data_IF_343013696848
#
_entry.id   IF_343013696848
#
_cell.length_a   1.000
_cell.length_b   1.000
_cell.length_c   1.000
_cell.angle_alpha   90.00
_cell.angle_beta   90.00
_cell.angle_gamma   90.00
#
_symmetry.space_group_name_H-M   'P 1'
#
loop_
_entity.id
_entity.type
_entity.pdbx_description
1 polymer ?
#
# COMPACT_ATOMS: atom_id res chain seq x y z
N UNK A 1 19.07 -22.89 -14.64
CA UNK A 1 18.47 -21.48 -14.69
C UNK A 1 17.20 -21.43 -14.40
N UNK A 2 16.46 -20.72 -13.09
CA UNK A 2 15.26 -20.47 -12.59
C UNK A 2 14.25 -19.54 -14.07
N UNK A 3 13.41 -20.01 -14.59
CA UNK A 3 13.16 -19.32 -15.69
C UNK A 3 12.63 -17.61 -14.54
N UNK A 4 13.26 -16.71 -15.62
CA UNK A 4 13.29 -15.42 -15.33
C UNK A 4 12.25 -14.34 -16.11
N UNK A 5 11.22 -13.81 -15.53
CA UNK A 5 10.50 -12.47 -16.11
C UNK A 5 11.85 -11.06 -16.02
N UNK A 6 11.16 -10.28 -17.27
CA UNK A 6 11.98 -8.95 -17.90
C UNK A 6 11.18 -7.59 -16.87
N UNK A 7 11.47 -7.16 -15.88
CA UNK A 7 10.64 -5.83 -15.49
C UNK A 7 11.44 -5.02 -16.24
N UNK A 8 10.55 -3.79 -16.73
CA UNK A 8 11.70 -2.80 -17.60
C UNK A 8 11.36 -1.50 -17.32
N UNK A 9 12.26 -0.50 -17.07
CA UNK A 9 12.26 0.73 -16.27
C UNK A 9 12.54 1.76 -17.48
N UNK A 10 12.89 2.57 -16.99
CA UNK A 10 13.51 4.11 -17.85
C UNK A 10 15.14 3.38 -17.60
N UNK A 11 16.13 3.25 -18.59
CA UNK A 11 17.26 3.12 -19.09
C UNK A 11 17.99 4.54 -18.77
N UNK A 12 17.46 5.46 -18.86
CA UNK A 12 18.48 6.48 -18.86
C UNK A 12 18.82 7.18 -16.78
N UNK A 13 17.78 6.77 -16.67
CA UNK A 13 17.80 6.87 -14.82
C UNK A 13 17.30 5.77 -14.21
N UNK A 14 17.89 5.51 -12.65
CA UNK A 14 16.77 4.63 -11.37
C UNK A 14 15.72 5.18 -11.17
N UNK A 15 14.91 4.50 -10.85
CA UNK A 15 13.61 4.62 -10.28
C UNK A 15 13.65 4.79 -9.17
N UNK A 16 14.36 4.07 -8.26
CA UNK A 16 14.80 3.39 -6.70
C UNK A 16 15.59 1.68 -6.85
N UNK A 17 14.69 1.06 -6.16
CA UNK A 17 15.27 -0.29 -5.84
C UNK A 17 14.57 -1.40 -5.75
N UNK A 18 14.76 -2.60 -7.15
CA UNK A 18 14.21 -3.75 -6.84
C UNK A 18 14.39 -4.73 -6.03
N UNK A 19 13.52 -5.12 -4.97
CA UNK A 19 13.78 -6.29 -4.07
C UNK A 19 12.76 -6.98 -4.51
N UNK A 20 13.37 -8.72 -4.20
CA UNK A 20 12.32 -9.69 -4.56
C UNK A 20 12.29 -10.58 -2.83
N UNK A 21 11.51 -11.02 -2.33
CA UNK A 21 11.28 -12.46 -1.84
C UNK A 21 10.74 -13.48 -2.60
N UNK A 22 11.19 -15.07 -2.17
CA UNK A 22 11.06 -15.96 -3.39
C UNK A 22 11.64 -17.29 -2.15
N UNK A 23 10.70 -18.70 -2.37
CA UNK A 23 11.41 -19.43 -1.62
C UNK A 23 12.74 -19.68 -1.55
N UNK A 24 13.77 -19.59 -2.39
CA UNK A 24 14.75 -19.78 -2.46
C UNK A 24 15.69 -18.63 -1.22
N UNK A 25 15.36 -17.79 -0.99
CA UNK A 25 15.53 -17.15 0.49
C UNK A 25 15.07 -16.58 1.64
N UNK A 26 14.36 -18.00 2.21
CA UNK A 26 13.28 -18.40 3.40
C UNK A 26 13.86 -17.52 4.61
N UNK A 27 14.61 -17.08 4.89
CA UNK A 27 15.46 -16.19 5.93
C UNK A 27 15.95 -15.18 5.89
N UNK A 28 15.04 -14.45 4.52
CA UNK A 28 15.13 -13.09 4.38
C UNK A 28 13.78 -12.40 4.57
N UNK A 29 13.38 -12.61 5.39
CA UNK A 29 11.57 -11.40 5.65
C UNK A 29 11.68 -10.19 5.00
N UNK A 30 12.30 -9.40 4.49
CA UNK A 30 12.58 -8.22 3.65
C UNK A 30 13.25 -8.35 1.99
N UNK A 31 13.49 -9.56 2.14
CA UNK A 31 13.59 -10.28 0.69
C UNK A 31 15.00 -9.67 0.36
N UNK A 32 15.51 -10.22 -0.89
CA UNK A 32 16.83 -9.59 -1.54
C UNK A 32 16.82 -8.62 -2.22
N UNK A 33 18.37 -8.12 -2.05
CA UNK A 33 18.18 -6.81 -3.37
C UNK A 33 18.47 -6.99 -4.37
N UNK A 34 17.46 -6.57 -5.64
CA UNK A 34 18.31 -7.26 -6.89
C UNK A 34 18.96 -6.06 -7.77
N UNK A 35 18.61 -4.57 -7.04
CA UNK A 35 19.72 -3.98 -8.33
C UNK A 35 18.57 -2.69 -7.81
N UNK A 36 19.17 -1.77 -8.45
CA UNK A 36 18.42 -0.62 -8.96
C UNK A 36 17.49 -0.56 -10.16
N UNK A 37 16.25 -0.53 -9.87
CA UNK A 37 15.28 -0.28 -10.76
C UNK A 37 15.32 0.84 -12.16
N UNK A 38 16.25 0.28 -12.77
CA UNK A 38 16.79 0.69 -14.05
C UNK A 38 17.09 -0.07 -15.58
N UNK A 39 16.33 -0.03 -16.42
CA UNK A 39 16.57 -0.54 -17.52
C UNK A 39 15.79 -1.76 -18.02
N UNK A 40 16.25 -2.67 -18.28
CA UNK A 40 16.03 -4.39 -17.93
C UNK A 40 16.38 -4.83 -16.66
N UNK A 41 15.68 -5.27 -16.03
CA UNK A 41 15.97 -6.16 -14.74
C UNK A 41 15.44 -7.46 -14.21
N UNK A 42 15.52 -8.41 -14.42
CA UNK A 42 15.57 -9.69 -14.43
C UNK A 42 15.03 -10.09 -12.92
N UNK A 43 13.78 -10.84 -12.92
CA UNK A 43 13.51 -11.15 -11.80
C UNK A 43 12.71 -12.72 -11.97
N UNK A 44 13.38 -13.52 -11.07
CA UNK A 44 12.81 -14.99 -10.89
C UNK A 44 11.35 -15.26 -10.99
N UNK A 45 10.45 -16.41 -11.49
CA UNK A 45 9.22 -15.89 -11.81
C UNK A 45 8.78 -16.70 -10.76
N UNK A 46 9.27 -17.11 -9.63
CA UNK A 46 8.54 -17.67 -8.26
C UNK A 46 8.56 -16.43 -7.04
N UNK A 47 9.54 -15.63 -7.38
CA UNK A 47 9.47 -14.48 -6.40
C UNK A 47 8.51 -13.18 -6.52
N UNK A 48 8.40 -12.99 -5.50
CA UNK A 48 7.41 -11.65 -5.58
C UNK A 48 7.85 -10.33 -5.31
N UNK A 49 7.93 -9.77 -6.27
CA UNK A 49 9.13 -8.05 -6.24
C UNK A 49 8.05 -6.80 -5.79
N UNK A 50 9.28 -6.48 -4.98
CA UNK A 50 8.96 -5.25 -4.52
C UNK A 50 9.73 -3.92 -5.18
N UNK A 51 9.10 -2.69 -5.76
CA UNK A 51 9.87 -1.73 -6.19
C UNK A 51 9.81 -0.62 -4.96
N UNK A 52 10.84 -0.35 -4.52
CA UNK A 52 11.02 1.02 -3.49
C UNK A 52 10.99 2.33 -4.79
N UNK A 53 10.15 3.02 -4.87
CA UNK A 53 10.67 4.53 -5.53
C UNK A 53 11.14 5.40 -4.89
N UNK A 54 12.41 5.93 -5.58
CA UNK A 54 12.92 7.11 -4.90
C UNK A 54 11.89 8.84 -5.14
N UNK A 55 12.36 9.23 -3.96
CA UNK A 55 11.38 10.58 -3.76
C UNK A 55 11.16 11.47 -5.05
N UNK A 56 12.81 11.45 -5.93
CA UNK A 56 12.57 12.16 -6.90
C UNK A 56 12.12 11.29 -8.05
N UNK A 57 11.99 10.29 -8.73
CA UNK A 57 11.02 9.69 -9.46
C UNK A 57 9.99 9.37 -9.13
N UNK A 58 9.05 8.98 -7.86
CA UNK A 58 8.30 9.36 -7.12
C UNK A 58 7.53 10.80 -8.56
N UNK A 59 7.99 11.43 -8.73
CA UNK A 59 7.64 12.56 -9.46
C UNK A 59 6.75 12.38 -10.63
N UNK A 60 6.87 11.39 -10.89
CA UNK A 60 6.41 11.40 -12.54
C UNK A 60 6.32 9.56 -12.27
N UNK A 61 5.41 8.58 -12.66
CA UNK A 61 5.00 6.89 -12.01
C UNK A 61 4.56 6.77 -13.05
N UNK A 62 4.86 7.46 -14.32
CA UNK A 62 4.45 7.16 -16.10
C UNK A 62 4.79 5.62 -16.36
N UNK A 63 6.20 5.48 -16.17
CA UNK A 63 7.30 4.63 -16.13
C UNK A 63 6.24 3.12 -15.83
N UNK A 64 5.63 3.16 -14.33
CA UNK A 64 4.93 2.36 -14.13
C UNK A 64 3.77 1.89 -15.26
N UNK A 65 3.54 2.27 -16.25
CA UNK A 65 2.72 1.61 -17.33
C UNK A 65 2.88 1.28 -18.30
N UNK A 66 4.38 0.64 -18.27
CA UNK A 66 5.27 -0.32 -18.83
C UNK A 66 4.91 -1.65 -18.26
N UNK A 67 4.86 -1.79 -17.07
CA UNK A 67 4.61 -2.81 -16.02
C UNK A 67 3.52 -3.45 -16.21
N UNK A 68 3.40 -5.06 -16.35
CA UNK A 68 2.44 -5.75 -16.48
C UNK A 68 1.53 -5.69 -15.00
N UNK A 69 0.26 -6.34 -15.32
CA UNK A 69 -0.47 -6.52 -14.31
C UNK A 69 0.12 -6.88 -12.94
N UNK A 70 0.54 -7.97 -13.06
CA UNK A 70 0.96 -9.29 -11.84
C UNK A 70 2.80 -9.06 -11.91
N UNK A 71 3.22 -8.14 -12.36
CA UNK A 71 4.78 -7.77 -12.33
C UNK A 71 5.00 -7.54 -10.65
N UNK A 72 5.00 -6.55 -10.25
CA UNK A 72 4.89 -6.40 -8.92
C UNK A 72 3.62 -6.81 -7.79
N UNK A 73 4.40 -7.26 -6.69
CA UNK A 73 3.52 -8.07 -5.25
C UNK A 73 3.36 -6.43 -4.79
N UNK A 74 4.39 -5.71 -4.54
CA UNK A 74 4.51 -4.09 -3.46
C UNK A 74 4.95 -3.22 -4.44
N UNK A 75 4.17 -2.12 -4.04
CA UNK A 75 5.07 -0.82 -4.20
C UNK A 75 5.36 0.34 -2.81
N UNK A 76 5.98 0.71 -2.88
CA UNK A 76 6.40 1.61 -1.69
C UNK A 76 6.72 2.92 -2.17
N UNK A 77 5.97 3.45 -2.03
CA UNK A 77 5.99 5.34 -2.31
C UNK A 77 6.01 6.15 -0.89
N UNK A 78 6.79 5.17 -0.01
CA UNK A 78 6.72 6.46 1.60
C UNK A 78 7.65 7.35 1.51
N UNK A 79 6.77 8.44 1.59
CA UNK A 79 7.98 9.91 1.96
C UNK A 79 8.28 10.52 0.53
N UNK A 80 7.11 10.42 0.22
CA UNK A 80 7.55 10.82 -1.37
C UNK A 80 6.73 12.19 -1.99
N UNK A 81 6.93 12.61 -3.02
CA UNK A 81 5.52 13.43 -3.38
C UNK A 81 4.78 13.25 -4.12
N UNK A 82 4.35 11.87 -3.90
CA UNK A 82 3.04 11.73 -4.89
C UNK A 82 1.78 12.21 -4.72
N UNK A 83 0.98 12.45 -5.71
CA UNK A 83 0.17 13.17 -5.66
C UNK A 83 -1.13 12.27 -5.93
N UNK A 84 -2.98 12.53 -5.78
CA UNK A 84 -3.37 12.08 -6.84
C UNK A 84 -3.36 11.96 -8.39
N UNK A 85 -2.42 12.90 -8.81
CA UNK A 85 -2.23 12.80 -10.15
C UNK A 85 -0.91 11.45 -10.50
N UNK A 86 -0.12 11.71 -9.62
CA UNK A 86 0.62 10.43 -10.22
C UNK A 86 0.17 8.92 -9.38
N UNK A 87 -0.85 8.83 -8.61
CA UNK A 87 -1.23 7.47 -8.68
C UNK A 87 -2.05 7.25 -9.90
N UNK A 88 -2.68 7.71 -11.13
CA UNK A 88 -3.72 7.22 -11.90
C UNK A 88 -2.41 6.49 -12.58
N UNK A 89 -1.84 6.34 -12.27
CA UNK A 89 -0.65 5.30 -13.13
C UNK A 89 -0.65 3.91 -12.45
N UNK A 90 -1.31 3.79 -11.67
CA UNK A 90 -1.21 2.09 -10.32
C UNK A 90 -2.34 1.39 -10.88
N UNK A 91 -3.50 1.84 -11.48
CA UNK A 91 -4.52 1.43 -11.59
C UNK A 91 -4.78 -0.54 -12.14
N UNK A 92 -3.63 -0.45 -13.45
CA UNK A 92 -3.48 -1.54 -14.02
C UNK A 92 -2.45 -2.94 -13.36
N UNK A 93 -1.90 -2.19 -12.34
CA UNK A 93 -1.48 -3.51 -11.26
C UNK A 93 -2.27 -4.26 -10.51
N UNK A 94 -3.07 -4.88 -11.16
CA UNK A 94 -4.09 -5.67 -10.55
C UNK A 94 -3.61 -7.06 -9.34
N UNK A 95 -2.57 -7.28 -9.78
CA UNK A 95 -1.83 -7.90 -9.11
C UNK A 95 -1.07 -7.32 -7.66
N UNK A 96 -1.05 -6.38 -7.59
CA UNK A 96 -0.41 -5.87 -6.34
C UNK A 96 -0.94 -6.08 -5.31
N UNK A 97 -0.65 -6.45 -3.92
CA UNK A 97 -0.63 -7.05 -2.60
C UNK A 97 -0.71 -6.21 -2.05
N UNK A 98 0.10 -4.91 -2.19
CA UNK A 98 0.90 -4.16 -0.97
C UNK A 98 1.21 -2.99 -1.80
N UNK A 99 0.74 -1.93 -1.02
CA UNK A 99 0.68 -0.51 -1.39
C UNK A 99 0.99 0.52 -0.24
N UNK A 100 2.02 0.95 0.12
CA UNK A 100 2.76 2.13 1.04
C UNK A 100 2.49 3.44 0.45
N UNK A 101 1.94 4.60 0.74
CA UNK A 101 1.59 5.88 0.37
C UNK A 101 1.78 6.83 1.57
N UNK A 102 2.44 6.31 3.05
CA UNK A 102 2.54 6.65 4.09
C UNK A 102 3.02 8.11 3.33
N UNK A 103 2.85 9.09 4.58
CA UNK A 103 3.72 10.53 4.35
C UNK A 103 3.31 10.36 2.76
N UNK A 104 2.67 10.98 2.38
CA UNK A 104 2.11 11.37 0.93
C UNK A 104 1.50 12.21 0.95
N UNK A 105 1.08 13.35 -0.41
CA UNK A 105 -0.06 14.31 -0.67
C UNK A 105 -0.97 13.78 -1.16
N UNK A 106 -1.25 12.58 -0.89
CA UNK A 106 -2.69 11.77 -1.80
C UNK A 106 -3.88 12.78 -1.03
N UNK A 107 -4.67 12.21 -1.72
CA UNK A 107 -6.40 12.55 -0.98
C UNK A 107 -7.29 11.73 -1.10
N UNK A 108 -8.55 11.81 -0.83
CA UNK A 108 -9.60 11.27 -0.87
C UNK A 108 -9.75 10.85 -2.54
N UNK A 109 -9.70 12.03 -3.26
CA UNK A 109 -9.77 11.15 -4.71
C UNK A 109 -8.75 10.71 -5.53
N UNK A 110 -7.66 9.73 -4.56
CA UNK A 110 -7.19 9.44 -5.51
C UNK A 110 -7.30 7.60 -5.13
N UNK A 111 -7.66 7.23 -3.87
CA UNK A 111 -8.52 5.77 -3.46
C UNK A 111 -9.61 5.29 -4.47
N UNK A 112 -10.02 6.41 -5.38
CA UNK A 112 -10.66 6.08 -6.68
C UNK A 112 -9.81 5.02 -7.99
N UNK A 113 -8.56 5.39 -7.46
CA UNK A 113 -7.70 4.66 -8.73
C UNK A 113 -7.04 3.69 -7.79
N UNK A 114 -7.31 3.14 -6.90
CA UNK A 114 -7.29 1.59 -6.22
C UNK A 114 -8.19 0.49 -6.37
N UNK A 115 -9.41 0.93 -6.84
CA UNK A 115 -10.56 0.01 -6.88
C UNK A 115 -10.14 -1.16 -7.36
N UNK A 116 -9.58 -1.23 -8.60
CA UNK A 116 -8.98 -1.79 -9.47
C UNK A 116 -7.78 -3.25 -9.29
N UNK A 117 -7.30 -2.93 -7.97
CA UNK A 117 -6.35 -3.27 -7.27
C UNK A 117 -7.19 -4.18 -6.03
N UNK A 118 -7.91 -5.45 -6.82
CA UNK A 118 -8.29 -6.79 -6.42
C UNK A 118 -7.60 -7.14 -5.61
N UNK A 119 -6.64 -7.38 -6.10
CA UNK A 119 -5.08 -8.53 -4.99
C UNK A 119 -4.83 -7.80 -3.52
N UNK A 120 -5.40 -6.56 -3.51
CA UNK A 120 -4.39 -5.31 -2.87
C UNK A 120 -4.86 -6.05 -1.48
N UNK A 121 -4.04 -6.11 -0.61
CA UNK A 121 -3.82 -7.11 1.21
C UNK A 121 -3.75 -6.34 2.17
N UNK A 122 -2.79 -5.49 2.11
CA UNK A 122 -2.04 -4.39 2.48
C UNK A 122 -1.74 -3.16 2.10
N UNK A 123 -2.43 -1.76 2.61
CA UNK A 123 -2.53 -0.31 2.32
C UNK A 123 -2.14 0.03 3.68
N UNK A 124 -0.78 0.92 3.55
CA UNK A 124 -0.67 1.90 4.31
C UNK A 124 -1.16 3.21 4.11
N UNK A 125 -1.58 4.37 4.64
CA UNK A 125 -1.92 5.91 4.35
C UNK A 125 -1.17 6.59 5.62
N UNK A 126 -0.90 6.23 6.22
CA UNK A 126 0.11 6.94 7.66
C UNK A 126 0.43 8.14 7.46
N UNK A 127 -0.03 9.35 8.42
CA UNK A 127 0.28 10.59 7.72
C UNK A 127 -0.33 10.78 6.56
N UNK A 128 -1.13 10.86 5.80
CA UNK A 128 -1.54 11.29 4.66
C UNK A 128 -2.94 11.91 4.77
N UNK A 129 -2.92 13.65 5.25
CA UNK A 129 -3.67 14.43 5.76
C UNK A 129 -4.65 14.26 5.16
N UNK A 130 -4.93 14.32 3.73
CA UNK A 130 -6.19 14.62 2.49
C UNK A 130 -6.92 13.24 2.60
N UNK A 131 -6.80 12.46 3.28
CA UNK A 131 -7.57 10.88 3.78
C UNK A 131 -8.52 11.47 5.05
N UNK A 132 -9.86 11.37 4.30
CA UNK A 132 -10.96 11.59 5.42
C UNK A 132 -11.72 10.45 5.42
N UNK A 133 -13.33 10.69 5.99
CA UNK A 133 -14.41 9.92 5.65
C UNK A 133 -14.73 9.41 4.56
N UNK A 134 -14.76 10.76 3.65
CA UNK A 134 -15.18 10.15 2.12
C UNK A 134 -14.38 9.68 1.41
N UNK A 135 -12.75 8.97 2.16
CA UNK A 135 -12.34 7.93 1.22
C UNK A 135 -12.76 6.43 1.87
N UNK A 136 -13.12 6.63 2.81
CA UNK A 136 -14.34 5.35 2.97
C UNK A 136 -14.85 4.29 1.88
N UNK A 137 -15.78 4.66 1.34
CA UNK A 137 -16.33 4.14 -0.30
C UNK A 137 -15.26 3.18 -0.80
N UNK A 138 -14.21 4.25 -1.13
CA UNK A 138 -13.24 3.47 -1.98
C UNK A 138 -12.26 2.52 -0.94
N UNK A 139 -12.37 2.74 0.51
CA UNK A 139 -11.77 1.45 1.28
C UNK A 139 -12.71 0.50 0.95
N UNK A 140 -14.00 0.09 0.89
CA UNK A 140 -14.63 -0.65 0.73
C UNK A 140 -14.88 -1.19 -0.39
N UNK A 141 -14.16 -0.81 -1.30
CA UNK A 141 -14.16 -1.48 -2.69
C UNK A 141 -13.42 -2.89 -2.67
N UNK A 142 -12.21 -2.23 -1.51
CA UNK A 142 -10.62 -3.23 -1.80
C UNK A 142 -11.15 -4.40 -0.72
N UNK A 143 -11.79 -5.67 -0.92
CA UNK A 143 -12.85 -6.52 -0.25
C UNK A 143 -11.59 -7.61 -0.04
N UNK A 144 -10.75 -7.89 -0.46
CA UNK A 144 -9.34 -8.50 -0.17
C UNK A 144 -8.46 -7.54 0.92
N UNK A 145 -8.84 -6.45 1.39
CA UNK A 145 -7.45 -5.69 2.51
C UNK A 145 -7.82 -6.41 3.44
N UNK A 146 -6.39 -6.94 4.39
CA UNK A 146 -6.55 -7.42 5.54
C UNK A 146 -5.41 -6.55 6.51
N UNK A 147 -4.59 -5.82 5.98
CA UNK A 147 -3.97 -4.53 6.60
C UNK A 147 -4.28 -3.11 6.13
N UNK A 148 -4.57 -2.46 6.64
CA UNK A 148 -4.90 -0.89 6.83
C UNK A 148 -4.20 0.36 8.01
N UNK A 149 -3.96 1.13 7.72
CA UNK A 149 -3.07 2.23 8.32
C UNK A 149 -3.91 3.50 8.22
N UNK A 150 -4.66 3.61 8.95
CA UNK A 150 -4.89 5.25 9.44
C UNK A 150 -4.75 5.89 10.14
N UNK A 151 -3.47 5.76 10.51
CA UNK A 151 -3.05 6.77 11.77
C UNK A 151 -2.74 8.28 11.09
N UNK A 152 -2.87 9.22 11.90
CA UNK A 152 -2.58 10.53 11.45
C UNK A 152 -3.12 11.10 10.10
N UNK A 153 -4.82 10.52 9.76
CA UNK A 153 -5.15 10.96 8.24
C UNK A 153 -6.77 12.03 9.29
N UNK A 154 -7.18 12.39 8.60
CA UNK A 154 -8.44 13.27 8.57
C UNK A 154 -9.64 12.07 9.12
N UNK A 155 -9.21 10.68 9.35
CA UNK A 155 -10.35 9.41 9.53
C UNK A 155 -11.17 9.63 11.05
N UNK A 156 -12.44 9.60 11.35
CA UNK A 156 -13.47 10.18 12.74
C UNK A 156 -14.14 9.02 12.68
N UNK A 157 -14.78 8.91 14.03
CA UNK A 157 -15.56 7.77 14.41
C UNK A 157 -16.73 7.53 13.32
N UNK A 158 -17.27 8.59 12.46
CA UNK A 158 -17.72 8.31 11.82
C UNK A 158 -17.34 6.90 10.56
N UNK A 159 -16.35 7.55 10.11
CA UNK A 159 -15.64 6.82 9.15
C UNK A 159 -15.04 5.41 9.29
N UNK A 160 -14.38 5.05 10.92
CA UNK A 160 -13.73 4.05 10.98
C UNK A 160 -14.97 2.96 11.16
N UNK A 161 -16.66 3.56 12.32
CA UNK A 161 -17.34 2.45 12.31
C UNK A 161 -17.76 2.00 11.07
N UNK A 162 -18.08 2.63 9.89
CA UNK A 162 -17.98 2.09 8.47
C UNK A 162 -17.17 0.60 7.88
N UNK A 163 -15.64 1.20 8.14
CA UNK A 163 -15.17 -0.06 8.01
C UNK A 163 -15.20 -1.11 8.56
N UNK A 164 -15.73 -1.88 9.55
CA UNK A 164 -16.63 -2.49 9.64
C UNK A 164 -17.36 -3.92 8.79
N UNK A 165 -17.50 -3.19 7.59
CA UNK A 165 -18.32 -3.95 6.64
C UNK A 165 -16.97 -4.11 5.49
N UNK A 166 -15.58 -3.77 6.32
CA UNK A 166 -14.16 -4.94 4.94
C UNK A 166 -14.11 -6.20 5.30
N UNK A 167 -14.55 -6.87 4.71
CA UNK A 167 -14.87 -8.91 5.10
C UNK A 167 -13.25 -9.37 5.61
N UNK A 168 -12.70 -8.85 4.94
CA UNK A 168 -10.94 -9.34 5.05
C UNK A 168 -10.21 -8.68 6.08
N UNK A 169 -10.53 -7.75 6.55
CA UNK A 169 -9.98 -6.64 7.60
C UNK A 169 -9.31 -7.63 8.69
N UNK A 170 -8.24 -7.85 8.71
CA UNK A 170 -7.48 -8.61 10.41
C UNK A 170 -7.10 -7.57 10.86
N UNK A 171 -6.25 -6.26 10.54
CA UNK A 171 -5.44 -5.28 10.90
C UNK A 171 -5.81 -3.92 11.13
N UNK A 172 -6.16 -2.64 12.16
CA UNK A 172 -6.56 -1.87 11.63
C UNK A 172 -5.42 -0.61 12.49
N UNK A 173 -4.55 -0.17 12.04
CA UNK A 173 -3.66 0.98 12.34
C UNK A 173 -4.25 2.37 12.43
N UNK A 174 -4.76 3.19 13.96
CA UNK A 174 -5.30 4.32 14.45
C UNK A 174 -4.41 5.21 15.17
N UNK A 175 -3.30 4.84 15.17
CA UNK A 175 -2.14 5.54 15.84
C UNK A 175 -1.95 7.25 15.58
N UNK A 176 -2.14 7.81 16.29
CA UNK A 176 -2.65 9.76 16.48
C UNK A 176 -3.61 10.03 15.80
N UNK A 177 -4.12 9.16 15.45
CA UNK A 177 -5.46 9.34 14.82
C UNK A 177 -6.34 10.56 15.67
N UNK A 178 -7.36 11.02 14.84
CA UNK A 178 -8.61 11.91 16.58
C UNK A 178 -10.17 10.35 16.56
N UNK A 179 -9.35 9.54 16.43
CA UNK A 179 -10.82 8.28 16.66
C UNK A 179 -10.98 8.19 18.31
N UNK A 180 -11.84 7.95 18.81
CA UNK A 180 -12.08 8.09 20.01
C UNK A 180 -12.07 6.66 21.08
N UNK A 181 -11.76 6.35 21.77
CA UNK A 181 -11.77 5.26 22.50
C UNK A 181 -13.16 4.35 22.64
N UNK A 182 -14.59 5.24 22.64
CA UNK A 182 -15.64 4.55 22.20
C UNK A 182 -15.98 4.22 21.11
N UNK A 183 -15.17 5.02 19.68
CA UNK A 183 -15.82 4.00 18.68
C UNK A 183 -14.88 2.94 18.28
N UNK A 184 -13.60 3.33 18.65
CA UNK A 184 -12.81 1.79 19.04
C UNK A 184 -13.42 0.53 19.71
N UNK A 185 -13.71 0.64 20.86
CA UNK A 185 -14.49 -0.10 21.47
C UNK A 185 -15.86 -0.79 20.65
N UNK A 186 -16.38 0.24 20.13
CA UNK A 186 -17.54 -0.07 19.31
C UNK A 186 -16.98 -0.81 17.88
N UNK A 187 -16.48 -0.65 17.43
CA UNK A 187 -15.69 -0.90 16.11
C UNK A 187 -15.50 -2.73 16.30
N UNK A 188 -14.68 -2.76 17.65
CA UNK A 188 -14.10 -4.15 18.01
C UNK A 188 -15.62 -4.99 18.84
N UNK A 189 -16.33 -4.05 19.19
CA UNK A 189 -18.26 -5.35 19.25
C UNK A 189 -18.24 -5.58 17.91
N UNK A 190 -18.10 -4.74 16.94
CA UNK A 190 -18.71 -5.70 15.76
C UNK A 190 -17.83 -6.45 14.81
N UNK A 191 -16.91 -6.10 15.15
CA UNK A 191 -15.56 -6.60 14.70
C UNK A 191 -14.39 -7.68 15.39
N UNK A 192 -14.73 -8.22 16.43
CA UNK A 192 -14.32 -9.18 17.54
C UNK A 192 -12.91 -9.68 17.33
N UNK A 193 -12.87 -10.16 15.91
CA UNK A 193 -11.40 -10.92 15.64
C UNK A 193 -10.63 -9.49 14.81
N UNK A 194 -11.05 -8.14 14.62
CA UNK A 194 -10.26 -7.14 13.78
C UNK A 194 -9.21 -6.81 15.33
N UNK A 195 -7.85 -6.41 14.95
CA UNK A 195 -6.85 -6.39 15.69
C UNK A 195 -6.66 -4.89 15.95
N UNK A 196 -6.90 -4.14 16.52
CA UNK A 196 -7.55 -1.98 16.35
C UNK A 196 -5.95 -1.88 16.81
N UNK A 197 -5.18 -1.13 16.51
CA UNK A 197 -3.73 -0.44 17.17
C UNK A 197 -3.98 1.19 17.32
N UNK A 198 -4.26 1.45 19.00
CA UNK A 198 -4.51 2.80 18.81
C UNK A 198 -3.86 3.32 19.70
N UNK A 199 -3.45 4.72 19.68
CA UNK A 199 -1.76 5.20 20.21
C UNK A 199 -1.74 5.09 22.21
N UNK A 200 -3.23 4.67 22.82
CA UNK A 200 -3.04 4.63 23.88
C UNK A 200 -2.60 2.83 24.54
N UNK A 201 -2.48 2.30 23.42
CA UNK A 201 -1.82 0.82 23.84
C UNK A 201 -0.26 0.75 23.97
N UNK A 202 0.20 2.29 24.28
CA UNK A 202 1.82 1.95 24.21
C UNK A 202 2.02 2.41 25.66
N UNK A 203 1.09 2.04 26.71
CA UNK A 203 1.30 2.08 27.74
C UNK A 203 0.55 0.84 28.76
N UNK A 204 1.59 -0.24 28.90
CA UNK A 204 1.06 -0.98 29.65
C UNK A 204 2.76 -2.09 29.84
#
# INVERSE_FOLDING_TARGET
MTPSRILRFPSDRSVGWLRARGPQWPDMPHGILLGDARGDVPVPDDCAPRLLVESTAARDLSFLSRLQPGDLDALELTQTQVTDEQLRHVPHLSGLRRLSLSDTDVTDRALMHLRPLVSLQWLALWWCRGITDAAVPDLLALRGLEFLSLGRTGITDAGVLQLAALPALRTLTLEDSRVTREAVAELQRQRPGLRIEHSEDRIA
#
